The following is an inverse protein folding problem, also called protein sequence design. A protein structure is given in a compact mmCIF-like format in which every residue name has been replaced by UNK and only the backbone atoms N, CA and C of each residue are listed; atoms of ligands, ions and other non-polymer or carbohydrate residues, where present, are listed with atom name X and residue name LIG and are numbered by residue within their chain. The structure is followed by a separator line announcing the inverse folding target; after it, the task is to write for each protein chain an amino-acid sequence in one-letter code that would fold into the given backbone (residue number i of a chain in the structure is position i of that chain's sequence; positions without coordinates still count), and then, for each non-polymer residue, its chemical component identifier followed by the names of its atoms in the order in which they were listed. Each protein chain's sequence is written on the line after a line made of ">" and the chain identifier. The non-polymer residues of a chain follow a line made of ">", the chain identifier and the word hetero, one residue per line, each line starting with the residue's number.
data_IF_522774225560
#
_entry.id   IF_522774225560
#
_cell.length_a   1.000
_cell.length_b   1.000
_cell.length_c   1.000
_cell.angle_alpha   90.00
_cell.angle_beta   90.00
_cell.angle_gamma   90.00
#
_symmetry.space_group_name_H-M   'P 1'
#
loop_
_entity.id
_entity.type
_entity.pdbx_description
1 polymer ?
#
# COMPACT_ATOMS: atom_id res chain seq x y z
N UNK A 1 -14.26 77.38 15.98
CA UNK A 1 -15.66 76.64 15.37
C UNK A 1 -16.01 75.22 15.71
N UNK A 2 -17.06 74.67 16.11
CA UNK A 2 -17.96 75.14 15.87
C UNK A 2 -17.94 73.46 14.89
N UNK A 3 -19.16 72.50 14.95
CA UNK A 3 -19.88 72.13 15.90
C UNK A 3 -20.39 70.71 15.93
N UNK A 4 -20.50 70.06 16.96
CA UNK A 4 -21.33 69.08 17.79
C UNK A 4 -21.92 68.20 16.59
N UNK A 5 -22.17 66.72 16.94
CA UNK A 5 -23.16 65.47 17.44
C UNK A 5 -24.20 64.90 16.64
N UNK A 6 -24.31 64.01 16.16
CA UNK A 6 -25.34 63.31 16.94
C UNK A 6 -25.30 61.81 16.00
N UNK A 7 -26.04 60.64 17.44
CA UNK A 7 -26.53 59.63 17.26
C UNK A 7 -28.26 59.90 18.13
N UNK A 8 -29.39 59.20 17.36
CA UNK A 8 -29.57 58.16 18.34
C UNK A 8 -30.54 56.95 16.90
N UNK A 9 -31.30 55.85 17.50
CA UNK A 9 -31.37 55.05 18.19
C UNK A 9 -32.58 54.20 17.48
N UNK A 10 -33.10 52.89 17.78
CA UNK A 10 -33.94 52.22 17.11
C UNK A 10 -35.09 51.95 18.30
N UNK A 11 -36.19 51.94 17.57
CA UNK A 11 -37.65 51.19 17.87
C UNK A 11 -38.59 50.39 16.98
N UNK A 12 -39.81 49.76 17.47
CA UNK A 12 -40.57 48.91 17.15
C UNK A 12 -41.82 49.15 16.43
N UNK A 13 -42.57 48.40 15.72
CA UNK A 13 -43.95 48.06 15.88
C UNK A 13 -44.90 47.25 14.49
N UNK A 14 -45.27 46.54 14.13
CA UNK A 14 -46.53 46.01 14.56
C UNK A 14 -47.38 47.22 13.81
N UNK A 15 -48.59 46.30 13.31
CA UNK A 15 -49.00 45.03 13.22
C UNK A 15 -50.34 44.96 12.16
N UNK A 16 -51.17 43.84 12.23
CA UNK A 16 -52.04 43.47 11.63
C UNK A 16 -52.71 43.34 10.03
N UNK A 17 -53.61 42.03 10.13
CA UNK A 17 -54.84 41.76 8.72
C UNK A 17 -55.81 42.43 8.77
N UNK A 18 -57.06 42.17 7.67
CA UNK A 18 -57.83 40.76 7.73
C UNK A 18 -58.25 40.05 6.51
N UNK A 19 -58.71 38.76 6.39
CA UNK A 19 -59.38 37.90 6.05
C UNK A 19 -60.35 38.08 4.37
N UNK A 20 -60.24 37.02 3.36
CA UNK A 20 -61.65 36.55 3.21
C UNK A 20 -61.08 34.88 2.52
N UNK A 21 -62.70 34.12 2.45
CA UNK A 21 -62.48 32.55 2.01
C UNK A 21 -64.03 32.14 1.75
N UNK A 22 -64.41 31.16 2.06
CA UNK A 22 -63.58 29.55 0.88
C UNK A 22 -64.07 29.61 -0.37
N UNK A 23 -64.83 28.96 -1.16
CA UNK A 23 -65.80 27.71 -0.57
C UNK A 23 -64.88 26.19 -0.41
N UNK A 24 -65.73 25.36 -0.53
CA UNK A 24 -65.08 23.60 -0.69
C UNK A 24 -65.92 22.44 -0.70
N UNK A 25 -65.20 21.32 -0.42
CA UNK A 25 -66.18 20.47 -0.74
C UNK A 25 -65.59 18.77 0.10
N UNK A 26 -66.29 18.20 1.02
CA UNK A 26 -65.72 17.17 2.15
C UNK A 26 -66.62 16.04 2.22
N UNK A 27 -66.15 14.91 2.72
CA UNK A 27 -66.81 14.20 4.02
C UNK A 27 -67.37 12.57 2.75
N UNK A 28 -67.12 11.69 2.69
CA UNK A 28 -67.29 10.91 4.51
C UNK A 28 -66.75 9.31 4.19
N UNK A 29 -66.14 8.83 5.06
CA UNK A 29 -66.37 6.93 5.86
C UNK A 29 -67.51 7.15 6.37
N UNK A 30 -68.42 5.69 6.36
CA UNK A 30 -68.50 4.71 7.72
C UNK A 30 -67.79 3.40 7.63
N UNK A 31 -68.06 2.47 8.34
CA UNK A 31 -67.38 1.01 8.65
C UNK A 31 -68.14 0.05 9.03
N UNK A 32 -67.92 -1.42 9.32
CA UNK A 32 -67.99 -2.28 9.91
C UNK A 32 -68.98 -3.11 10.09
N UNK A 33 -68.85 -4.41 10.81
CA UNK A 33 -69.76 -5.57 11.06
C UNK A 33 -70.21 -6.31 10.17
N UNK A 34 -70.02 -8.46 10.26
CA UNK A 34 -70.55 -8.93 9.27
C UNK A 34 -69.30 -10.25 10.29
N UNK A 35 -70.31 -11.72 10.17
CA UNK A 35 -69.64 -12.29 10.43
C UNK A 35 -69.92 -13.99 9.84
N UNK A 36 -69.03 -14.77 10.42
CA UNK A 36 -69.57 -16.46 9.81
C UNK A 36 -68.74 -16.89 8.83
N UNK A 37 -68.07 -18.11 9.13
CA UNK A 37 -67.15 -19.06 8.75
C UNK A 37 -67.96 -19.94 7.21
N UNK A 38 -66.58 -20.62 6.62
CA UNK A 38 -66.80 -22.12 6.39
C UNK A 38 -65.24 -22.47 5.67
N UNK A 39 -65.26 -23.84 6.45
CA UNK A 39 -64.55 -24.92 5.06
C UNK A 39 -63.90 -23.88 3.87
N UNK A 40 -63.00 -24.60 3.08
CA UNK A 40 -62.03 -26.36 3.02
C UNK A 40 -60.66 -26.12 3.13
N UNK A 41 -60.14 -26.85 3.65
CA UNK A 41 -58.57 -27.23 3.03
C UNK A 41 -58.25 -28.05 1.77
N UNK A 42 -57.08 -28.07 1.33
CA UNK A 42 -56.75 -28.76 -0.13
C UNK A 42 -55.49 -28.83 0.18
N UNK A 43 -54.79 -30.19 0.25
CA UNK A 43 -53.28 -30.44 0.45
C UNK A 43 -52.27 -30.24 -0.99
N UNK A 44 -51.81 -29.11 -1.39
CA UNK A 44 -51.56 -29.14 -2.72
C UNK A 44 -50.42 -27.92 -2.65
N UNK A 45 -50.19 -27.23 -1.32
CA UNK A 45 -49.07 -26.36 -1.49
C UNK A 45 -47.77 -26.63 -0.72
N UNK A 46 -47.78 -28.03 0.17
CA UNK A 46 -46.54 -27.91 1.18
C UNK A 46 -45.92 -28.91 0.59
N UNK A 47 -45.12 -28.25 -0.30
CA UNK A 47 -43.86 -28.95 -1.00
C UNK A 47 -42.62 -28.03 -1.59
N UNK A 48 -42.96 -26.60 -1.30
CA UNK A 48 -41.90 -25.49 -1.49
C UNK A 48 -41.07 -25.59 -0.34
N UNK A 49 -41.81 -25.13 0.97
CA UNK A 49 -40.73 -25.28 2.38
C UNK A 49 -40.11 -26.07 2.97
N UNK A 50 -39.31 -26.84 2.35
CA UNK A 50 -38.47 -27.69 2.84
C UNK A 50 -37.23 -27.65 1.69
N UNK A 51 -36.44 -26.53 1.07
CA UNK A 51 -35.49 -26.22 0.30
C UNK A 51 -34.81 -25.02 1.18
N UNK A 52 -35.47 -24.38 1.82
CA UNK A 52 -34.89 -23.48 2.96
C UNK A 52 -34.08 -23.91 4.36
N UNK A 53 -33.74 -24.97 4.57
CA UNK A 53 -33.40 -25.63 5.87
C UNK A 53 -31.81 -26.29 5.59
N UNK A 54 -30.88 -25.69 4.97
CA UNK A 54 -29.37 -26.31 5.41
C UNK A 54 -28.72 -25.21 5.23
N UNK A 55 -27.51 -24.75 5.78
CA UNK A 55 -26.32 -23.76 5.60
C UNK A 55 -26.93 -22.53 6.38
N UNK A 56 -27.67 -22.37 7.73
CA UNK A 56 -27.67 -21.88 8.52
C UNK A 56 -26.19 -21.42 9.36
N UNK A 57 -25.27 -21.95 8.77
CA UNK A 57 -24.02 -21.82 9.52
C UNK A 57 -23.60 -19.99 9.31
N UNK A 58 -23.39 -19.22 10.81
CA UNK A 58 -23.11 -17.82 10.60
C UNK A 58 -22.26 -17.66 10.30
N UNK A 59 -21.73 -17.66 8.97
CA UNK A 59 -20.53 -16.85 8.32
C UNK A 59 -20.63 -15.30 8.89
N UNK A 60 -19.72 -14.89 9.74
CA UNK A 60 -19.93 -13.76 10.11
C UNK A 60 -19.74 -12.57 9.20
N UNK A 61 -21.11 -12.07 8.90
CA UNK A 61 -20.99 -10.48 8.00
C UNK A 61 -20.01 -9.56 8.49
N UNK A 62 -18.59 -9.65 8.41
CA UNK A 62 -17.63 -8.84 8.35
C UNK A 62 -17.82 -7.60 7.82
N UNK A 63 -19.15 -6.62 7.47
CA UNK A 63 -19.21 -5.22 7.53
C UNK A 63 -18.36 -4.75 8.06
N UNK A 64 -17.39 -4.99 8.53
CA UNK A 64 -16.26 -3.72 9.06
C UNK A 64 -15.33 -3.28 8.18
N UNK A 65 -15.83 -2.20 7.53
CA UNK A 65 -15.90 -1.67 6.26
C UNK A 65 -14.22 -0.99 6.38
N UNK A 66 -13.08 -1.62 6.20
CA UNK A 66 -12.01 -0.89 6.61
C UNK A 66 -10.98 -2.33 7.91
N UNK A 67 -9.91 -2.12 7.77
CA UNK A 67 -8.68 -3.04 8.12
C UNK A 67 -8.72 -3.61 9.86
N UNK A 68 -9.94 -3.53 10.67
CA UNK A 68 -10.44 -3.42 12.01
C UNK A 68 -9.73 -2.66 12.62
N UNK A 69 -9.17 -3.46 14.17
CA UNK A 69 -8.13 -2.98 15.11
C UNK A 69 -6.59 -3.50 14.93
N UNK A 70 -5.63 -2.67 15.05
CA UNK A 70 -4.07 -3.23 15.31
C UNK A 70 -4.33 -4.61 16.25
N UNK A 71 -3.34 -5.05 16.29
CA UNK A 71 -2.07 -5.33 14.85
C UNK A 71 -2.77 -5.92 13.86
N UNK A 72 -2.39 -4.98 12.66
CA UNK A 72 -2.79 -5.45 11.15
C UNK A 72 -2.00 -6.33 10.91
N UNK A 73 -2.12 -7.87 10.09
CA UNK A 73 -1.21 -8.96 9.73
C UNK A 73 -1.45 -9.00 8.58
N UNK A 74 -0.02 -9.21 7.62
CA UNK A 74 -0.11 -9.40 6.06
C UNK A 74 0.88 -10.60 6.20
N UNK A 75 0.25 -11.61 5.19
CA UNK A 75 1.27 -12.39 4.75
C UNK A 75 1.45 -12.65 3.47
N UNK A 76 2.19 -13.53 2.81
CA UNK A 76 2.69 -13.62 1.27
C UNK A 76 4.29 -13.76 1.18
N UNK A 77 4.49 -12.92 0.41
CA UNK A 77 5.68 -12.66 -0.18
C UNK A 77 6.22 -11.91 -0.78
N UNK A 78 7.76 -11.05 -0.87
CA UNK A 78 7.98 -10.04 -1.16
C UNK A 78 9.51 -10.17 -1.78
N UNK A 79 9.28 -9.17 -2.79
CA UNK A 79 11.03 -8.51 -3.30
C UNK A 79 11.36 -7.33 -2.58
N UNK A 80 12.47 -7.49 -1.83
CA UNK A 80 13.56 -6.28 -1.12
C UNK A 80 14.96 -6.13 -2.16
N UNK A 81 14.70 -5.51 -2.98
CA UNK A 81 15.83 -4.51 -3.62
C UNK A 81 16.61 -3.44 -3.21
N UNK A 82 17.72 -3.38 -2.86
CA UNK A 82 18.21 -2.21 -2.06
C UNK A 82 19.21 -1.81 -4.02
N UNK A 83 19.25 -0.51 -3.86
CA UNK A 83 19.42 0.26 -4.79
C UNK A 83 20.81 1.29 -4.32
N UNK A 84 21.43 1.94 -4.47
CA UNK A 84 22.59 2.71 -4.54
C UNK A 84 22.00 3.92 -5.02
N UNK A 85 21.24 4.76 -4.49
CA UNK A 85 20.07 6.27 -4.59
C UNK A 85 21.34 7.45 -4.62
N UNK A 86 21.39 8.39 -5.38
CA UNK A 86 21.76 9.53 -5.30
C UNK A 86 21.66 10.73 -3.80
N UNK A 87 22.27 10.93 -2.84
CA UNK A 87 22.04 12.00 -1.65
C UNK A 87 20.83 12.84 -2.63
N UNK A 88 21.49 13.74 -3.95
CA UNK A 88 20.38 14.78 -4.51
C UNK A 88 18.83 14.28 -4.93
N UNK A 89 18.70 12.85 -5.33
CA UNK A 89 17.53 12.41 -5.35
C UNK A 89 16.71 12.46 -4.23
N UNK A 90 17.24 11.69 -3.01
CA UNK A 90 16.95 11.28 -2.00
C UNK A 90 16.47 12.94 -0.98
N UNK A 91 17.49 13.91 -1.06
CA UNK A 91 17.50 14.83 -0.26
C UNK A 91 16.50 16.26 -0.81
N UNK A 92 15.99 15.43 -2.48
CA UNK A 92 14.73 16.20 -2.40
C UNK A 92 13.26 15.94 -2.31
N UNK A 93 13.13 14.48 -1.81
CA UNK A 93 11.74 14.10 -1.28
C UNK A 93 11.76 13.76 0.41
N UNK A 94 12.94 13.64 0.79
CA UNK A 94 13.25 13.63 2.21
C UNK A 94 12.63 14.88 2.98
N UNK A 95 11.99 15.13 4.03
CA UNK A 95 11.94 16.06 4.76
C UNK A 95 12.93 16.12 5.62
N UNK A 96 13.35 17.81 5.06
CA UNK A 96 14.56 18.75 5.95
C UNK A 96 14.59 18.43 6.89
N UNK A 97 14.06 18.26 7.97
CA UNK A 97 14.07 17.79 9.01
C UNK A 97 14.82 16.36 9.77
N UNK A 98 14.87 15.58 8.76
CA UNK A 98 15.39 14.18 8.83
C UNK A 98 16.87 14.42 8.64
N UNK A 99 18.07 14.33 9.07
CA UNK A 99 19.50 14.09 8.32
C UNK A 99 19.56 13.09 7.56
N UNK A 100 19.94 12.65 6.23
CA UNK A 100 19.91 11.93 5.63
C UNK A 100 21.30 10.66 5.98
N UNK A 101 20.83 9.28 6.18
CA UNK A 101 22.38 8.70 5.88
C UNK A 101 23.01 8.16 4.48
N UNK A 102 24.40 8.83 4.36
CA UNK A 102 24.90 8.98 3.04
C UNK A 102 26.24 9.09 3.26
N UNK A 103 27.09 8.32 2.34
CA UNK A 103 28.11 8.39 2.13
C UNK A 103 28.42 8.31 0.32
N UNK A 104 30.11 9.18 -0.14
CA UNK A 104 30.68 9.31 -1.43
C UNK A 104 29.22 9.80 -2.01
N UNK A 105 28.43 10.88 -1.51
CA UNK A 105 27.20 11.52 -2.46
C UNK A 105 26.04 9.98 -2.81
N UNK A 106 26.24 9.06 -1.85
CA UNK A 106 24.53 8.05 -2.63
C UNK A 106 24.44 7.97 -0.52
N UNK A 107 22.71 7.51 -0.65
CA UNK A 107 22.23 6.65 0.18
C UNK A 107 22.06 5.45 0.12
N UNK A 108 21.60 4.24 0.88
CA UNK A 108 20.69 2.81 0.72
C UNK A 108 19.25 3.36 0.69
N UNK A 109 18.53 2.78 -0.39
CA UNK A 109 17.39 3.30 -1.19
C UNK A 109 16.73 1.79 -1.64
N UNK A 110 15.54 1.49 -2.93
CA UNK A 110 15.45 0.92 -3.81
C UNK A 110 13.62 0.74 -3.43
N UNK A 111 13.78 -0.24 -3.49
CA UNK A 111 12.05 -0.59 -3.20
C UNK A 111 12.06 -2.20 -2.59
N UNK A 112 10.61 -2.07 -2.03
CA UNK A 112 9.90 -3.56 -1.46
C UNK A 112 8.57 -3.78 -2.37
N UNK A 113 8.59 -4.79 -3.38
CA UNK A 113 7.57 -5.06 -4.40
C UNK A 113 6.76 -6.41 -3.19
N UNK A 114 5.66 -6.16 -2.79
CA UNK A 114 4.94 -7.53 -1.70
C UNK A 114 3.79 -7.99 -3.07
N UNK A 115 3.34 -9.34 -2.95
CA UNK A 115 2.43 -9.98 -3.21
C UNK A 115 1.71 -10.32 -1.73
N UNK A 116 0.48 -9.60 -1.42
CA UNK A 116 0.54 -10.52 0.22
C UNK A 116 -0.97 -11.37 0.01
N UNK A 117 -0.98 -12.85 0.03
CA UNK A 117 -2.22 -13.65 -0.19
C UNK A 117 -3.26 -13.38 0.78
N UNK A 118 -2.55 -13.09 2.14
CA UNK A 118 -3.51 -12.78 3.32
C UNK A 118 -2.97 -11.25 3.99
N UNK A 119 -4.63 -10.80 4.35
CA UNK A 119 -4.45 -9.43 5.05
C UNK A 119 -6.08 -8.81 5.28
N UNK A 120 -5.94 -7.87 6.36
CA UNK A 120 -7.49 -7.12 7.00
C UNK A 120 -8.32 -7.40 5.30
N UNK A 121 -7.93 -6.81 4.33
CA UNK A 121 -8.65 -6.55 2.96
C UNK A 121 -8.22 -7.62 2.23
N UNK A 122 -7.87 -8.79 2.47
CA UNK A 122 -7.89 -9.59 1.35
C UNK A 122 -6.30 -9.32 0.65
N UNK A 123 -6.18 -10.23 -0.51
CA UNK A 123 -5.01 -10.06 -1.21
C UNK A 123 -4.98 -9.26 -1.88
N UNK A 124 -3.75 -8.73 -2.08
CA UNK A 124 -3.43 -7.28 -2.57
C UNK A 124 -1.88 -7.44 -2.76
N UNK A 125 -1.42 -6.57 -3.97
CA UNK A 125 -0.01 -6.14 -4.41
C UNK A 125 0.41 -4.72 -4.09
N UNK A 126 1.44 -4.67 -3.48
CA UNK A 126 2.31 -3.52 -2.98
C UNK A 126 3.47 -3.59 -3.48
N UNK A 127 4.27 -2.01 -3.83
CA UNK A 127 5.24 -1.88 -4.28
C UNK A 127 5.73 -0.67 -3.30
N UNK A 128 6.30 -0.46 -2.84
CA UNK A 128 6.81 0.80 -1.67
C UNK A 128 8.59 0.87 -2.07
N UNK A 129 8.29 2.85 -2.17
CA UNK A 129 9.77 2.94 -3.05
C UNK A 129 10.30 3.56 -2.08
N UNK A 130 11.36 3.37 -1.44
CA UNK A 130 12.32 3.89 -0.60
C UNK A 130 13.03 4.46 -0.98
N UNK A 131 13.39 5.74 -0.69
CA UNK A 131 14.61 6.50 -1.59
C UNK A 131 15.56 6.73 -0.58
N UNK A 132 15.76 6.89 0.55
CA UNK A 132 17.14 6.86 1.32
C UNK A 132 16.47 6.53 2.46
N UNK A 133 17.82 5.74 2.97
CA UNK A 133 17.61 5.98 4.90
C UNK A 133 18.24 7.51 5.56
N UNK A 134 17.34 7.29 6.83
CA UNK A 134 17.61 8.76 7.52
C UNK A 134 17.61 8.41 8.67
N UNK A 135 18.25 9.41 9.48
CA UNK A 135 19.01 9.02 11.06
C UNK A 135 18.05 9.35 11.92
N UNK A 136 17.88 8.38 12.60
CA UNK A 136 16.81 8.38 14.34
C UNK A 136 17.62 7.88 15.16
N UNK A 137 18.36 8.54 16.30
CA UNK A 137 19.32 8.05 17.22
C UNK A 137 18.35 6.93 18.01
N UNK A 138 19.13 6.05 18.32
CA UNK A 138 20.57 5.58 18.22
C UNK A 138 20.79 4.67 16.72
N UNK A 139 19.16 4.50 15.90
CA UNK A 139 19.08 3.86 14.88
C UNK A 139 18.89 4.01 13.56
N UNK A 140 18.71 3.59 12.04
CA UNK A 140 18.34 4.26 11.41
C UNK A 140 16.71 4.17 10.73
N UNK A 141 16.02 5.00 9.89
CA UNK A 141 14.43 3.87 9.19
C UNK A 141 15.41 4.61 7.66
N UNK A 142 14.32 3.48 7.10
CA UNK A 142 13.49 3.89 5.70
C UNK A 142 12.83 4.71 5.60
N UNK A 143 12.51 5.88 4.81
CA UNK A 143 11.92 6.64 4.64
C UNK A 143 10.61 6.25 3.14
N UNK A 144 9.61 5.68 3.10
CA UNK A 144 8.74 5.56 2.41
C UNK A 144 8.15 6.75 1.07
N UNK A 145 9.11 7.12 0.28
CA UNK A 145 8.30 8.09 -0.30
C UNK A 145 7.62 8.01 -1.67
N UNK A 146 6.93 6.91 -1.93
CA UNK A 146 5.79 6.29 -2.58
C UNK A 146 5.53 4.78 -2.43
N UNK A 147 4.30 5.27 -3.03
CA UNK A 147 3.63 3.65 -2.57
C UNK A 147 2.37 3.08 -3.18
N UNK A 148 2.04 2.11 -4.48
CA UNK A 148 1.58 1.28 -5.25
C UNK A 148 1.03 0.44 -4.47
N UNK A 149 -0.42 0.55 -4.67
CA UNK A 149 -1.47 -0.75 -4.49
C UNK A 149 -2.62 -1.05 -5.40
N UNK A 150 -2.50 -2.18 -5.56
CA UNK A 150 -4.01 -2.89 -6.46
C UNK A 150 -5.05 -2.72 -5.33
N UNK A 151 -5.62 -2.25 -4.06
CA UNK A 151 -6.56 -1.78 -3.34
C UNK A 151 -7.34 -0.68 -2.88
N UNK A 152 -7.98 0.10 -3.52
CA UNK A 152 -8.22 1.03 -2.87
C UNK A 152 -8.44 1.66 -1.26
N UNK A 153 -9.01 -0.09 -0.91
CA UNK A 153 -9.08 -0.11 0.70
C UNK A 153 -7.77 0.09 1.44
N UNK A 154 -6.54 -0.25 0.92
CA UNK A 154 -5.33 -0.84 0.88
C UNK A 154 -4.85 0.59 0.98
N UNK A 155 -4.81 1.45 -0.53
CA UNK A 155 -4.49 2.84 -0.84
C UNK A 155 -5.45 3.70 0.47
N UNK A 156 -6.46 3.86 0.83
CA UNK A 156 -7.18 4.77 2.10
C UNK A 156 -6.95 4.18 3.48
N UNK A 157 -6.58 3.29 3.78
CA UNK A 157 -6.05 2.62 5.12
C UNK A 157 -4.36 3.37 5.56
N UNK A 158 -3.40 3.49 4.17
CA UNK A 158 -2.09 3.75 4.02
C UNK A 158 -2.14 5.18 3.93
N UNK A 159 -2.96 6.01 3.37
CA UNK A 159 -2.81 7.55 3.75
C UNK A 159 -3.62 7.73 4.80
N UNK A 160 -4.36 7.01 5.27
CA UNK A 160 -5.08 7.74 6.60
C UNK A 160 -4.32 7.25 7.87
N UNK A 161 -3.95 6.08 8.33
CA UNK A 161 -3.16 6.08 9.26
C UNK A 161 -2.19 6.42 9.17
N UNK A 162 -1.21 5.89 8.35
CA UNK A 162 0.19 5.77 8.19
C UNK A 162 0.52 6.73 7.16
N UNK A 163 -0.28 7.95 6.78
CA UNK A 163 0.45 9.16 6.08
C UNK A 163 0.89 9.02 4.90
N UNK A 164 0.93 7.87 4.40
CA UNK A 164 1.90 7.12 3.68
C UNK A 164 1.27 7.99 2.10
N UNK A 165 2.50 8.24 0.80
CA UNK A 165 1.94 8.50 -0.29
C UNK A 165 1.52 7.29 -1.36
N UNK A 166 0.75 6.72 -0.99
CA UNK A 166 0.05 5.44 -1.61
C UNK A 166 -0.79 6.48 -2.68
N UNK A 167 -1.12 5.54 -3.78
CA UNK A 167 -1.94 5.36 -5.19
C UNK A 167 -2.06 4.13 -5.47
N UNK A 168 -3.29 4.23 -6.23
CA UNK A 168 -3.93 3.09 -7.23
C UNK A 168 -3.16 2.73 -8.21
N UNK A 169 -2.81 1.36 -8.29
CA UNK A 169 -1.89 1.37 -9.85
C UNK A 169 -2.80 -0.42 -10.13
N UNK A 170 -2.89 -0.57 -11.36
CA UNK A 170 -3.07 -2.06 -11.58
C UNK A 170 -1.49 -2.75 -11.71
N UNK A 171 -1.26 -3.95 -11.53
CA UNK A 171 -0.22 -4.69 -11.34
C UNK A 171 -0.54 -5.89 -12.53
N UNK A 172 0.26 -5.79 -13.19
CA UNK A 172 0.05 -6.91 -14.22
C UNK A 172 1.14 -8.11 -14.71
N UNK A 173 0.66 -9.46 -14.15
CA UNK A 173 2.10 -10.07 -14.05
C UNK A 173 2.19 -11.34 -15.51
N UNK A 174 3.22 -11.40 -16.02
CA UNK A 174 3.33 -12.16 -17.08
C UNK A 174 4.38 -13.33 -17.02
N UNK A 175 4.05 -14.20 -17.42
CA UNK A 175 5.27 -15.03 -17.28
C UNK A 175 5.91 -15.32 -18.99
N UNK A 176 7.29 -15.50 -19.14
CA UNK A 176 7.88 -15.21 -20.78
C UNK A 176 8.93 -16.46 -20.47
N UNK A 177 8.21 -18.00 -20.56
CA UNK A 177 8.88 -19.08 -20.96
C UNK A 177 9.82 -18.29 -22.17
N UNK A 178 11.51 -18.60 -22.26
CA UNK A 178 12.32 -17.87 -23.24
C UNK A 178 12.66 -19.67 -23.86
N UNK A 179 12.22 -19.43 -24.90
CA UNK A 179 12.63 -20.34 -26.43
C UNK A 179 13.80 -20.17 -26.61
N UNK A 180 14.55 -21.40 -26.04
CA UNK A 180 16.13 -21.22 -26.17
C UNK A 180 16.41 -21.84 -27.86
N UNK A 181 17.17 -20.70 -28.71
CA UNK A 181 17.02 -20.75 -29.78
C UNK A 181 18.66 -21.63 -30.24
N UNK A 182 17.99 -22.57 -30.50
CA UNK A 182 19.40 -23.80 -30.59
C UNK A 182 19.61 -23.17 -32.12
N UNK A 183 20.75 -22.64 -31.97
CA UNK A 183 22.07 -22.58 -32.88
C UNK A 183 22.29 -24.08 -33.94
N UNK A 184 21.53 -24.75 -34.49
CA UNK A 184 22.29 -25.93 -35.44
C UNK A 184 23.48 -25.36 -36.20
N UNK A 185 24.56 -26.14 -36.52
CA UNK A 185 25.63 -25.93 -36.87
C UNK A 185 26.85 -25.88 -35.78
N UNK A 186 27.89 -26.27 -35.85
CA UNK A 186 28.54 -27.53 -36.51
C UNK A 186 29.61 -27.88 -35.89
N UNK A 187 29.90 -29.38 -36.62
CA UNK A 187 30.52 -31.00 -36.06
C UNK A 187 32.19 -30.26 -35.08
N UNK A 188 32.46 -31.19 -33.63
CA UNK A 188 33.60 -31.12 -33.78
C UNK A 188 34.06 -31.34 -32.40
N UNK A 189 34.45 -32.30 -32.10
CA UNK A 189 35.26 -33.42 -30.97
C UNK A 189 34.74 -32.93 -29.29
N UNK A 190 34.87 -33.61 -28.72
CA UNK A 190 34.28 -34.25 -27.54
C UNK A 190 34.92 -32.96 -25.97
N UNK A 191 34.07 -32.35 -25.47
CA UNK A 191 34.59 -31.56 -23.98
C UNK A 191 33.65 -31.91 -23.04
N UNK A 192 34.35 -32.15 -21.81
CA UNK A 192 33.20 -33.01 -20.60
C UNK A 192 32.75 -32.09 -19.93
N UNK A 193 31.58 -32.35 -19.13
CA UNK A 193 31.41 -31.44 -18.38
C UNK A 193 30.55 -30.13 -18.75
N UNK A 194 29.41 -30.01 -19.67
CA UNK A 194 28.51 -29.48 -19.82
C UNK A 194 27.15 -29.34 -18.92
N UNK A 195 27.52 -28.14 -17.94
CA UNK A 195 26.79 -28.00 -17.11
C UNK A 195 25.71 -27.45 -17.77
N UNK A 196 24.24 -28.52 -17.92
CA UNK A 196 23.06 -28.29 -18.86
C UNK A 196 22.40 -26.75 -17.77
N UNK A 197 22.26 -25.69 -18.61
CA UNK A 197 21.93 -24.46 -17.90
C UNK A 197 20.12 -24.34 -18.37
N UNK A 198 19.62 -24.64 -16.94
CA UNK A 198 17.89 -24.61 -17.14
C UNK A 198 17.91 -23.25 -17.59
N UNK A 199 16.60 -23.88 -17.90
CA UNK A 199 15.77 -22.77 -18.96
C UNK A 199 14.87 -21.56 -18.30
N UNK A 200 15.80 -20.68 -17.87
CA UNK A 200 15.05 -19.66 -17.20
C UNK A 200 13.63 -18.92 -17.32
N UNK A 201 12.66 -18.74 -16.39
CA UNK A 201 11.61 -18.42 -16.53
C UNK A 201 11.40 -16.91 -16.07
N UNK A 202 11.65 -15.92 -16.73
CA UNK A 202 11.00 -14.43 -16.37
C UNK A 202 9.82 -14.00 -16.61
N UNK A 203 9.55 -13.91 -14.90
CA UNK A 203 8.42 -12.81 -14.90
C UNK A 203 8.00 -11.24 -14.77
N UNK A 204 7.41 -11.23 -15.41
CA UNK A 204 7.39 -9.17 -15.66
C UNK A 204 6.01 -8.70 -15.13
N UNK A 205 6.38 -7.95 -14.30
CA UNK A 205 5.35 -6.98 -13.55
C UNK A 205 5.36 -5.83 -14.40
N UNK A 206 4.19 -5.47 -14.76
CA UNK A 206 4.00 -4.08 -15.28
C UNK A 206 2.87 -3.63 -14.36
N UNK A 207 3.31 -2.04 -13.84
CA UNK A 207 2.67 -1.00 -13.23
C UNK A 207 2.16 -0.39 -13.75
N UNK A 208 0.68 0.40 -13.16
CA UNK A 208 0.49 1.65 -14.38
C UNK A 208 -0.36 1.97 -13.21
N UNK A 209 -0.29 3.00 -12.97
CA UNK A 209 -0.81 4.23 -12.28
C UNK A 209 -2.02 4.55 -12.45
N UNK A 210 -3.15 4.72 -12.03
CA UNK A 210 -4.72 5.13 -11.90
C UNK A 210 -4.88 6.46 -11.46
N UNK A 211 -4.59 7.54 -12.07
CA UNK A 211 -5.20 8.71 -11.57
C UNK A 211 -6.27 9.29 -12.70
N UNK A 212 -7.54 9.30 -12.40
CA UNK A 212 -8.63 9.71 -13.14
C UNK A 212 -8.32 11.13 -13.51
N UNK A 213 -8.21 11.37 -15.17
CA UNK A 213 -8.62 10.56 -16.17
C UNK A 213 -7.86 9.72 -17.22
N UNK A 214 -6.65 9.73 -16.69
CA UNK A 214 -5.53 9.50 -17.42
C UNK A 214 -4.76 8.31 -16.54
N UNK A 215 -5.04 7.11 -17.60
CA UNK A 215 -4.27 6.07 -16.92
C UNK A 215 -2.41 6.16 -17.42
N UNK A 216 -2.25 5.95 -16.75
CA UNK A 216 -0.38 5.85 -16.92
C UNK A 216 0.46 4.82 -16.89
N UNK A 217 0.91 4.23 -17.63
CA UNK A 217 2.22 3.44 -17.60
C UNK A 217 3.40 4.01 -17.07
N UNK A 218 3.92 3.92 -15.69
CA UNK A 218 5.24 4.09 -15.28
C UNK A 218 6.29 3.24 -15.52
N UNK A 219 6.23 2.10 -15.38
CA UNK A 219 7.35 1.07 -15.38
C UNK A 219 7.33 -0.21 -15.98
N UNK A 220 7.82 -1.13 -16.23
CA UNK A 220 7.98 -2.53 -16.25
C UNK A 220 8.80 -3.29 -14.63
N UNK A 221 8.43 -4.19 -14.16
CA UNK A 221 9.68 -4.76 -13.50
C UNK A 221 9.78 -6.06 -14.25
N UNK A 222 10.88 -6.72 -14.75
CA UNK A 222 11.15 -8.03 -15.10
C UNK A 222 11.99 -8.26 -14.05
N UNK A 223 11.18 -9.49 -13.56
CA UNK A 223 11.98 -10.47 -12.08
C UNK A 223 12.69 -11.44 -13.38
N UNK A 224 14.12 -12.12 -13.31
CA UNK A 224 14.65 -13.08 -13.53
C UNK A 224 14.71 -14.07 -12.07
N UNK A 225 14.24 -14.91 -12.55
CA UNK A 225 14.19 -16.48 -11.48
C UNK A 225 15.20 -17.52 -12.22
N UNK A 226 16.13 -17.15 -11.50
CA UNK A 226 17.00 -18.43 -11.73
C UNK A 226 16.37 -19.52 -11.50
N UNK A 227 16.24 -20.49 -11.91
CA UNK A 227 15.33 -21.83 -12.46
C UNK A 227 16.67 -22.75 -11.53
N UNK A 228 16.69 -22.68 -10.26
CA UNK A 228 17.25 -24.17 -9.38
C UNK A 228 16.67 -25.38 -10.34
N UNK A 229 17.34 -26.14 -10.38
CA UNK A 229 16.83 -27.91 -11.09
C UNK A 229 16.20 -28.42 -9.71
N UNK A 230 15.05 -29.29 -9.71
CA UNK A 230 14.75 -29.95 -8.98
C UNK A 230 15.42 -30.07 -7.94
N UNK A 231 16.17 -29.71 -6.89
CA UNK A 231 16.40 -30.30 -5.93
C UNK A 231 15.88 -31.03 -4.59
N UNK A 232 15.58 -32.38 -4.05
CA UNK A 232 15.30 -32.87 -3.27
C UNK A 232 15.07 -32.25 -2.07
N UNK A 233 16.06 -31.56 -1.63
CA UNK A 233 15.94 -30.67 -0.28
C UNK A 233 15.30 -29.19 -0.97
N UNK A 234 14.02 -29.46 -1.30
CA UNK A 234 13.10 -28.22 -1.73
C UNK A 234 12.62 -27.12 -0.58
N UNK A 235 13.07 -27.64 0.50
CA UNK A 235 13.20 -26.68 1.30
C UNK A 235 14.31 -25.90 2.10
N UNK A 236 15.77 -26.43 1.42
CA UNK A 236 16.74 -25.30 1.42
C UNK A 236 16.71 -24.36 0.54
N UNK A 237 16.13 -24.62 -0.89
CA UNK A 237 16.04 -23.59 -1.76
C UNK A 237 15.34 -22.37 -1.67
N UNK A 238 14.66 -22.58 -0.20
CA UNK A 238 13.92 -20.86 0.25
C UNK A 238 14.90 -20.01 1.21
N UNK A 239 16.17 -20.46 1.59
CA UNK A 239 17.05 -19.63 2.57
C UNK A 239 16.69 -19.97 3.87
N UNK A 240 17.48 -19.43 5.35
CA UNK A 240 17.09 -19.48 6.73
C UNK A 240 15.93 -18.51 7.11
N UNK A 241 15.11 -19.04 8.20
CA UNK A 241 13.86 -18.08 8.99
C UNK A 241 14.89 -17.69 9.33
N UNK A 242 14.28 -15.67 9.22
CA UNK A 242 14.47 -14.62 9.89
C UNK A 242 13.40 -14.29 11.08
N UNK A 243 13.60 -13.17 11.85
CA UNK A 243 13.02 -12.22 12.37
C UNK A 243 13.64 -10.83 12.80
N UNK A 244 13.30 -10.13 11.69
CA UNK A 244 13.61 -8.78 12.07
C UNK A 244 12.70 -7.36 11.89
N UNK A 245 12.86 -6.41 12.14
CA UNK A 245 12.12 -5.12 12.44
C UNK A 245 12.70 -4.80 11.51
N UNK A 246 11.58 -3.49 10.25
CA UNK A 246 11.88 -3.08 9.16
C UNK A 246 11.23 -1.35 10.23
N UNK A 247 12.48 -0.56 10.75
CA UNK A 247 11.83 0.84 11.39
C UNK A 247 11.32 1.93 9.85
N UNK A 248 10.41 2.42 9.93
CA UNK A 248 10.25 3.56 8.87
C UNK A 248 9.97 4.30 9.47
N UNK A 249 9.33 5.52 8.06
CA UNK A 249 8.87 6.80 8.31
C UNK A 249 7.75 7.13 7.47
N UNK A 250 7.12 8.26 7.27
CA UNK A 250 6.22 8.63 6.41
C UNK A 250 5.77 9.77 6.94
N UNK A 251 4.61 10.20 6.73
CA UNK A 251 3.82 11.37 7.02
C UNK A 251 4.60 12.76 5.77
N UNK A 252 3.98 13.82 6.10
CA UNK A 252 4.19 15.18 5.69
C UNK A 252 3.40 14.97 3.88
N UNK A 253 1.91 14.24 4.48
CA UNK A 253 1.07 14.26 3.37
C UNK A 253 -0.27 14.86 3.20
N UNK A 254 -0.65 15.25 2.82
CA UNK A 254 -2.64 15.72 2.57
C UNK A 254 -3.20 15.51 3.76
N UNK A 255 -2.91 13.74 3.88
CA UNK A 255 -3.44 13.17 5.30
C UNK A 255 -3.25 13.34 5.93
N UNK A 256 -2.11 13.13 6.24
CA UNK A 256 -0.60 13.07 7.30
C UNK A 256 0.30 13.99 7.20
N UNK A 257 0.10 15.55 8.00
CA UNK A 257 0.96 16.73 7.82
C UNK A 257 2.34 16.51 9.01
N UNK A 258 1.40 15.70 9.49
CA UNK A 258 2.69 15.09 10.70
C UNK A 258 3.38 14.23 10.18
N UNK A 259 4.59 14.32 11.14
CA UNK A 259 6.00 13.19 10.41
C UNK A 259 5.43 11.42 11.68
N UNK A 260 5.44 10.37 10.61
CA UNK A 260 5.02 9.23 11.32
C UNK A 260 5.98 8.27 11.52
N UNK A 261 6.47 7.53 12.65
CA UNK A 261 7.00 6.25 12.62
C UNK A 261 6.29 5.03 13.01
N UNK A 262 6.92 4.12 12.31
CA UNK A 262 6.56 2.63 12.51
C UNK A 262 7.25 1.75 12.18
N UNK A 263 6.81 0.47 12.73
CA UNK A 263 7.77 -0.49 12.65
C UNK A 263 6.90 -1.92 11.48
N UNK A 264 7.78 -2.14 10.93
CA UNK A 264 7.36 -3.63 10.41
C UNK A 264 7.88 -4.83 11.27
N UNK A 265 7.20 -5.30 11.27
CA UNK A 265 7.88 -7.03 12.28
C UNK A 265 7.64 -8.21 11.50
N UNK A 266 9.02 -8.67 10.65
CA UNK A 266 8.85 -9.49 9.26
C UNK A 266 9.20 -10.55 9.84
N UNK A 267 8.30 -11.85 10.00
CA UNK A 267 9.04 -13.08 10.05
C UNK A 267 9.47 -13.69 8.50
N UNK A 268 9.93 -14.13 8.01
CA UNK A 268 10.38 -14.50 6.52
C UNK A 268 11.45 -15.86 6.41
N UNK A 269 11.37 -16.46 5.06
CA UNK A 269 12.24 -17.18 4.88
C UNK A 269 13.46 -16.32 3.80
N UNK A 270 14.62 -15.93 4.38
CA UNK A 270 15.37 -15.02 3.39
C UNK A 270 15.97 -15.87 2.37
N UNK A 271 15.90 -15.56 0.55
CA UNK A 271 16.36 -16.10 -0.01
C UNK A 271 17.52 -15.10 -0.80
N UNK A 272 18.56 -14.44 -1.04
CA UNK A 272 19.73 -13.90 -2.30
C UNK A 272 18.96 -14.18 -3.53
N UNK A 273 18.42 -13.29 -4.78
CA UNK A 273 18.13 -13.16 -5.49
C UNK A 273 18.65 -12.64 -6.61
N UNK A 274 18.98 -12.69 -7.77
CA UNK A 274 19.42 -11.70 -8.83
C UNK A 274 18.66 -10.44 -9.04
N UNK A 275 19.29 -9.09 -8.81
CA UNK A 275 18.04 -7.57 -8.81
C UNK A 275 17.35 -7.38 -10.27
N UNK A 276 16.04 -7.59 -10.12
CA UNK A 276 15.04 -7.34 -11.29
C UNK A 276 15.54 -6.03 -11.98
N UNK A 277 14.82 -5.94 -12.91
CA UNK A 277 14.97 -5.05 -14.33
C UNK A 277 14.30 -3.96 -13.98
N UNK A 278 14.24 -3.03 -13.99
CA UNK A 278 13.53 -1.87 -14.06
C UNK A 278 13.32 -1.37 -15.11
N UNK A 279 12.34 -1.26 -15.99
CA UNK A 279 12.39 -0.61 -17.03
C UNK A 279 11.64 0.44 -17.03
N UNK A 280 11.92 2.02 -17.48
CA UNK A 280 10.99 3.00 -17.59
C UNK A 280 10.33 3.05 -18.93
N UNK A 281 8.86 3.15 -19.30
CA UNK A 281 8.38 3.07 -20.64
C UNK A 281 7.94 4.58 -20.81
N UNK A 282 8.81 5.09 -20.92
CA UNK A 282 8.43 7.20 -21.60
C UNK A 282 8.78 6.98 -22.90
N UNK A 283 7.86 7.17 -23.39
CA UNK A 283 7.35 7.86 -24.78
C UNK A 283 8.39 8.77 -25.06
N UNK A 284 9.13 8.81 -26.25
CA UNK A 284 10.53 9.43 -26.76
C UNK A 284 10.32 11.17 -26.24
N UNK A 285 9.18 11.57 -26.84
CA UNK A 285 8.36 12.84 -26.59
C UNK A 285 9.34 13.55 -25.18
N UNK A 286 8.75 12.61 -24.57
CA UNK A 286 8.74 12.87 -23.32
C UNK A 286 9.92 13.30 -21.72
N UNK A 287 11.05 13.28 -22.39
CA UNK A 287 12.17 13.47 -21.94
C UNK A 287 12.45 14.85 -21.16
N UNK A 288 11.60 16.23 -21.97
CA UNK A 288 11.88 17.29 -21.27
C UNK A 288 11.12 17.12 -19.84
N UNK A 289 9.84 16.64 -19.94
CA UNK A 289 8.86 16.54 -18.58
C UNK A 289 9.57 15.34 -17.69
N UNK A 290 10.73 15.39 -17.34
CA UNK A 290 11.55 15.03 -16.44
C UNK A 290 11.12 15.78 -15.35
N UNK A 291 11.63 17.14 -15.19
CA UNK A 291 11.58 18.05 -14.15
C UNK A 291 10.13 17.86 -14.05
N UNK A 292 9.72 17.79 -13.69
CA UNK A 292 7.55 17.83 -13.46
C UNK A 292 7.31 16.21 -12.62
N UNK A 293 8.60 15.14 -13.18
CA UNK A 293 7.86 14.01 -12.77
C UNK A 293 8.22 13.89 -11.70
N UNK A 294 7.05 12.96 -10.59
CA UNK A 294 7.76 12.32 -9.21
C UNK A 294 8.97 11.80 -9.32
N UNK A 295 9.83 12.68 -8.14
CA UNK A 295 10.87 12.17 -8.23
C UNK A 295 11.70 11.29 -7.45
N UNK A 296 10.78 10.88 -6.39
CA UNK A 296 10.63 9.27 -5.95
C UNK A 296 10.47 8.16 -7.05
N UNK A 297 10.28 8.12 -7.88
CA UNK A 297 10.09 7.30 -9.10
C UNK A 297 11.77 7.17 -9.52
N UNK A 298 12.52 8.11 -9.80
CA UNK A 298 13.93 7.84 -10.10
C UNK A 298 14.73 6.98 -9.11
N UNK A 299 14.35 6.68 -7.99
CA UNK A 299 15.05 6.15 -7.63
C UNK A 299 14.58 4.73 -7.85
N UNK A 300 13.91 4.17 -8.49
CA UNK A 300 13.62 2.58 -8.99
C UNK A 300 14.82 2.55 -10.33
N UNK A 301 15.27 3.66 -10.97
CA UNK A 301 16.32 3.11 -11.68
C UNK A 301 17.74 3.49 -11.26
N UNK A 302 18.20 3.80 -10.34
CA UNK A 302 19.01 3.94 -9.21
C UNK A 302 20.47 2.67 -9.48
N UNK A 303 21.12 2.11 -9.48
CA UNK A 303 21.88 1.14 -8.94
C UNK A 303 21.40 0.34 -8.06
N UNK A 304 20.69 -1.42 -8.57
CA UNK A 304 20.81 -2.11 -8.00
C UNK A 304 22.31 -2.75 -7.17
N UNK A 305 22.28 -3.25 -6.01
CA UNK A 305 23.33 -3.70 -4.97
C UNK A 305 23.07 -5.18 -4.57
N UNK A 306 21.86 -5.42 -3.91
CA UNK A 306 21.24 -6.45 -3.61
C UNK A 306 20.12 -6.52 -3.76
N UNK A 307 19.63 -7.87 -3.65
CA UNK A 307 17.81 -8.08 -4.12
C UNK A 307 17.86 -9.68 -2.91
N UNK A 308 16.78 -9.46 -2.23
CA UNK A 308 16.28 -10.51 -1.50
C UNK A 308 14.89 -10.70 -1.42
N UNK A 309 14.89 -11.87 -1.74
CA UNK A 309 13.10 -12.65 -1.69
C UNK A 309 12.66 -13.40 -0.33
N UNK A 310 11.92 -12.99 -0.20
CA UNK A 310 10.94 -12.57 0.98
C UNK A 310 10.05 -13.74 1.05
N UNK A 311 10.33 -14.84 1.07
CA UNK A 311 9.18 -16.41 1.06
C UNK A 311 8.42 -16.55 2.40
N UNK A 312 7.39 -16.96 2.36
CA UNK A 312 6.59 -17.24 3.51
C UNK A 312 6.42 -16.35 4.57
N UNK A 313 6.11 -15.18 4.00
CA UNK A 313 6.56 -13.63 4.52
C UNK A 313 5.35 -13.93 5.66
N UNK A 314 5.15 -13.13 6.41
CA UNK A 314 4.31 -12.79 7.98
C UNK A 314 5.02 -11.34 8.42
N UNK A 315 4.38 -10.15 8.06
CA UNK A 315 4.44 -8.83 8.42
C UNK A 315 3.27 -8.73 9.70
N UNK A 316 3.71 -8.39 10.61
CA UNK A 316 2.90 -7.35 11.44
C UNK A 316 3.33 -6.18 11.63
N UNK A 317 2.25 -5.66 11.63
CA UNK A 317 2.25 -4.06 12.01
C UNK A 317 1.38 -3.17 13.35
N UNK A 318 1.95 -2.58 14.20
CA UNK A 318 1.42 -1.61 15.27
C UNK A 318 0.99 -0.13 14.26
N UNK A 319 0.13 0.44 15.22
CA UNK A 319 -0.37 1.57 14.65
C UNK A 319 1.16 2.55 14.91
N UNK A 320 1.04 3.87 13.63
CA UNK A 320 2.20 4.78 13.79
C UNK A 320 2.42 5.63 14.98
N UNK A 321 3.34 6.16 15.61
CA UNK A 321 3.17 6.83 15.98
C UNK A 321 3.99 8.78 16.06
N UNK A 322 3.18 9.47 16.29
CA UNK A 322 3.91 10.88 15.91
C UNK A 322 4.94 11.35 16.29
N UNK A 323 5.87 11.63 15.77
CA UNK A 323 7.54 12.36 15.97
C UNK A 323 7.33 13.40 16.38
N UNK A 324 7.55 13.66 17.37
CA UNK A 324 7.37 15.24 18.19
C UNK A 324 8.68 16.27 17.46
N UNK A 325 8.26 16.92 17.27
CA UNK A 325 9.50 17.91 17.23
C UNK A 325 10.91 18.45 18.32
N UNK A 326 11.78 17.57 18.76
CA UNK A 326 12.67 17.96 19.63
C UNK A 326 12.53 17.31 20.88
N UNK A 327 13.26 15.98 21.16
CA UNK A 327 13.89 15.79 22.22
C UNK A 327 15.01 14.36 22.01
N UNK A 328 15.83 14.78 21.62
CA UNK A 328 17.04 13.42 21.68
C UNK A 328 18.39 14.15 21.03
N UNK A 329 18.12 15.68 21.83
CA UNK A 329 19.92 16.02 22.33
C UNK A 329 20.58 15.35 23.71
N UNK A 330 21.48 13.87 23.36
CA UNK A 330 21.87 13.18 24.07
C UNK A 330 22.74 14.11 25.01
N UNK A 331 21.89 14.03 26.45
CA UNK A 331 22.64 15.10 27.33
C UNK A 331 23.53 13.99 28.24
N UNK A 332 24.45 14.87 28.43
CA UNK A 332 25.45 14.27 28.95
C UNK A 332 26.09 13.72 30.61
N UNK A 333 25.23 13.28 30.99
CA UNK A 333 24.78 13.11 32.22
C UNK A 333 25.06 11.24 32.65
N UNK A 334 26.37 11.28 32.56
CA UNK A 334 26.15 9.25 32.47
C UNK A 334 27.88 8.78 33.15
N UNK A 335 28.83 9.25 33.70
CA UNK A 335 29.90 9.02 33.84
C UNK A 335 30.65 9.46 35.51
N UNK A 336 29.89 8.92 36.29
CA UNK A 336 30.63 8.52 37.66
C UNK A 336 29.72 6.96 37.99
N UNK A 337 30.55 6.29 38.72
CA UNK A 337 32.12 6.23 38.62
C UNK A 337 32.27 5.05 39.36
N UNK A 338 33.00 3.95 39.18
CA UNK A 338 33.28 2.89 39.44
C UNK A 338 35.07 2.71 39.34
N UNK A 339 35.70 2.82 40.52
CA UNK A 339 37.02 2.95 40.68
C UNK A 339 36.88 3.03 42.21
N UNK A 340 36.85 1.37 42.63
CA UNK A 340 37.02 0.64 44.24
C UNK A 340 36.89 -0.30 43.97
#
# INVERSE_FOLDING_TARGET
>A
MIEKRKKPTASQLLSASPESTPPAFRRRIPSSVGSAASHLASPVTNRIARYLVTCMEVKETKSSSGYGKPPWIFKGSALYQFHLVKAEIAKAVIPKEFKLVEAFGYTLGGFFLANYNESPVGSFDELVVISGIVWNPPISHAWASRVYVNSDEACRHGRKEFGLPSQVATFSKSIKAMSSRSKRRSNGLMSSSHVDLGNESNKDIQVVEINCPVTTRLFDIGLTSPVLKTNPFKWMGMGPTIKISLPSFSGHTEHKPELLKYYCEIECRLKPTSPARVLGLLDGEMKESLEKRDVSISVMFSKPILALEFNCLKMQVEPPVVVSKGSDHPSQHGLQSYHS
#
